data_IF_619073386203
#
_entry.id   IF_619073386203
#
_cell.length_a   1.000
_cell.length_b   1.000
_cell.length_c   1.000
_cell.angle_alpha   90.00
_cell.angle_beta   90.00
_cell.angle_gamma   90.00
#
_symmetry.space_group_name_H-M   'P 1'
#
loop_
_entity.id
_entity.type
_entity.pdbx_description
1 polymer ?
#
# COMPACT_ATOMS: atom_id res chain seq x y z
N UNK A 1 13.17 -5.58 -8.08
CA UNK A 1 14.94 -5.56 -8.55
C UNK A 1 15.43 -4.47 -8.56
N UNK A 2 14.69 -3.32 -8.65
CA UNK A 2 16.10 -2.10 -8.38
C UNK A 2 16.71 -1.99 -7.32
N UNK A 3 16.04 -2.14 -6.00
CA UNK A 3 16.77 -2.36 -4.62
C UNK A 3 18.16 -3.19 -4.60
N UNK A 4 18.01 -3.68 -5.29
CA UNK A 4 19.08 -5.03 -5.38
C UNK A 4 20.23 -5.17 -5.76
N UNK A 5 19.89 -4.18 -6.92
CA UNK A 5 20.99 -3.33 -8.10
C UNK A 5 21.59 -2.04 -7.44
N UNK A 6 20.95 -1.64 -6.72
CA UNK A 6 21.48 -0.16 -5.93
C UNK A 6 22.00 -0.59 -4.92
N UNK A 7 22.13 -2.18 -4.85
CA UNK A 7 22.58 -2.46 -2.99
C UNK A 7 22.19 -1.74 -1.99
N UNK A 8 21.05 -1.25 -2.08
CA UNK A 8 20.00 -0.78 -0.77
C UNK A 8 18.99 -1.53 -0.01
N UNK A 9 19.71 -2.63 0.21
CA UNK A 9 19.11 -3.76 1.07
C UNK A 9 18.02 -3.14 2.28
N UNK A 10 18.08 -1.84 2.79
CA UNK A 10 17.75 -1.66 4.15
C UNK A 10 16.06 -1.15 4.02
N UNK A 11 15.49 -1.20 2.24
CA UNK A 11 14.32 -0.58 1.30
C UNK A 11 13.83 -2.32 1.30
N UNK A 12 14.44 -3.01 1.43
CA UNK A 12 13.72 -4.35 1.13
C UNK A 12 13.07 -4.94 2.13
N UNK A 13 12.04 -4.88 2.72
CA UNK A 13 11.15 -4.62 4.50
C UNK A 13 10.36 -6.15 3.80
N UNK A 14 10.22 -6.67 5.10
CA UNK A 14 9.16 -7.38 4.63
C UNK A 14 8.05 -7.56 4.29
N UNK A 15 7.34 -6.11 4.92
CA UNK A 15 6.40 -5.54 4.04
C UNK A 15 6.55 -5.57 2.82
N UNK A 16 7.62 -4.86 2.14
CA UNK A 16 7.79 -4.77 0.62
C UNK A 16 7.71 -6.21 -0.24
N UNK A 17 8.03 -7.18 0.58
CA UNK A 17 8.22 -8.48 0.05
C UNK A 17 7.00 -9.07 0.11
N UNK A 18 6.20 -8.73 0.78
CA UNK A 18 4.75 -9.30 1.46
C UNK A 18 4.43 -8.98 0.59
N UNK A 19 3.75 -7.64 0.47
CA UNK A 19 2.65 -6.91 -0.40
C UNK A 19 2.87 -6.96 -1.97
N UNK A 20 4.55 -7.56 -2.27
CA UNK A 20 4.37 -7.12 -3.58
C UNK A 20 4.85 -8.33 -4.36
N UNK A 21 4.42 -9.39 -3.48
CA UNK A 21 4.75 -10.83 -4.08
C UNK A 21 2.81 -11.24 -3.84
N UNK A 22 2.37 -11.30 -2.60
CA UNK A 22 0.77 -11.71 -2.41
C UNK A 22 0.13 -10.55 -3.38
N UNK A 23 0.08 -9.47 -3.76
CA UNK A 23 -0.90 -8.65 -4.56
C UNK A 23 -0.57 -9.23 -6.16
N UNK A 24 0.45 -9.62 -6.41
CA UNK A 24 0.25 -10.48 -8.16
C UNK A 24 -0.78 -11.45 -7.91
N UNK A 25 -0.51 -12.23 -6.96
CA UNK A 25 -1.30 -13.75 -7.00
C UNK A 25 -2.81 -13.32 -6.36
N UNK A 26 -3.19 -12.22 -5.44
CA UNK A 26 -4.56 -12.21 -5.24
C UNK A 26 -5.14 -11.22 -6.34
N UNK A 27 -4.62 -10.16 -7.12
CA UNK A 27 -5.14 -9.45 -8.42
C UNK A 27 -5.20 -10.73 -9.90
N UNK A 28 -4.35 -12.01 -10.12
CA UNK A 28 -4.62 -12.53 -10.84
C UNK A 28 -6.14 -13.70 -10.27
N UNK A 29 -6.36 -13.99 -9.36
CA UNK A 29 -7.41 -14.69 -8.57
C UNK A 29 -8.39 -13.83 -8.79
N UNK A 30 -8.27 -12.19 -8.61
CA UNK A 30 -9.62 -11.31 -8.33
C UNK A 30 -9.77 -11.49 -10.20
N UNK A 31 -8.91 -11.05 -10.65
CA UNK A 31 -9.45 -10.61 -12.79
C UNK A 31 -10.23 -12.11 -12.62
N UNK A 32 -9.55 -13.05 -12.60
CA UNK A 32 -10.03 -14.32 -13.21
C UNK A 32 -11.53 -14.46 -12.87
N UNK A 33 -11.95 -14.50 -11.57
CA UNK A 33 -13.04 -15.31 -10.49
C UNK A 33 -14.15 -13.90 -10.87
N UNK A 34 -13.73 -12.45 -10.48
CA UNK A 34 -14.35 -11.45 -10.14
C UNK A 34 -14.10 -10.04 -11.12
N UNK A 35 -14.10 -10.17 -12.12
CA UNK A 35 -13.64 -8.99 -12.57
C UNK A 35 -14.61 -8.12 -12.77
N UNK A 36 -14.44 -7.03 -11.56
CA UNK A 36 -15.62 -5.90 -12.01
C UNK A 36 -15.77 -5.99 -10.28
N UNK A 37 -17.28 -5.03 -10.47
CA UNK A 37 -17.76 -4.65 -9.02
C UNK A 37 -16.62 -3.81 -8.38
N UNK A 38 -16.59 -3.85 -7.18
CA UNK A 38 -15.92 -3.88 -5.81
C UNK A 38 -14.77 -3.67 -6.49
N UNK A 39 -14.30 -4.42 -7.22
CA UNK A 39 -12.57 -4.55 -7.62
C UNK A 39 -12.09 -3.30 -8.21
N UNK A 40 -13.37 -2.86 -9.03
CA UNK A 40 -12.89 -1.96 -9.98
C UNK A 40 -12.33 -0.50 -9.24
N UNK A 41 -13.19 -0.29 -8.36
CA UNK A 41 -12.85 0.59 -7.32
C UNK A 41 -11.54 0.68 -6.51
N UNK A 42 -11.28 -0.24 -6.20
CA UNK A 42 -10.17 -0.44 -5.44
C UNK A 42 -8.90 -0.81 -6.16
N UNK A 43 -9.19 -0.98 -7.29
CA UNK A 43 -7.81 -0.59 -8.49
C UNK A 43 -7.70 0.65 -8.74
N UNK A 44 -9.04 1.63 -9.05
CA UNK A 44 -8.79 2.72 -9.40
C UNK A 44 -8.31 3.56 -8.21
N UNK A 45 -8.48 3.76 -6.89
CA UNK A 45 -8.12 3.85 -6.32
C UNK A 45 -6.63 3.96 -5.92
N UNK A 46 -6.15 3.00 -5.90
CA UNK A 46 -4.97 2.24 -5.94
C UNK A 46 -3.67 2.76 -7.03
N UNK A 47 -4.49 3.01 -8.07
CA UNK A 47 -4.01 3.53 -9.23
C UNK A 47 -3.17 4.82 -8.67
N UNK A 48 -4.49 6.25 -8.06
CA UNK A 48 -4.13 7.34 -8.16
C UNK A 48 -3.13 7.36 -7.17
N UNK A 49 -3.61 6.56 -6.20
CA UNK A 49 -2.02 7.04 -5.51
C UNK A 49 -0.86 6.79 -5.65
N UNK A 50 -0.90 5.48 -6.55
CA UNK A 50 0.63 5.18 -7.05
C UNK A 50 1.14 5.96 -7.90
N UNK A 51 0.37 7.13 -8.47
CA UNK A 51 0.70 8.03 -9.46
C UNK A 51 1.60 9.11 -8.22
N UNK A 52 1.24 9.33 -7.40
CA UNK A 52 1.59 10.17 -5.87
C UNK A 52 3.10 9.45 -5.59
N UNK A 53 3.37 8.19 -5.48
CA UNK A 53 4.41 7.07 -4.98
C UNK A 53 5.34 7.05 -5.95
N UNK A 54 4.82 7.16 -7.54
CA UNK A 54 6.23 7.11 -8.39
C UNK A 54 6.32 8.07 -8.63
N UNK A 55 5.79 9.07 -8.92
CA UNK A 55 6.32 10.28 -8.75
C UNK A 55 7.42 10.78 -7.84
N UNK A 56 7.10 10.87 -6.60
CA UNK A 56 8.00 11.11 -5.71
C UNK A 56 9.02 9.75 -5.99
N UNK A 57 9.21 8.89 -5.98
CA UNK A 57 10.24 7.72 -6.60
C UNK A 57 10.61 8.40 -7.76
N UNK A 58 10.49 8.51 -8.73
CA UNK A 58 11.02 9.15 -9.62
C UNK A 58 11.83 10.30 -9.33
N UNK A 59 11.52 11.36 -8.62
CA UNK A 59 12.13 12.94 -8.19
C UNK A 59 12.97 11.87 -6.98
N UNK A 60 13.39 11.27 -6.40
CA UNK A 60 14.00 10.66 -5.33
C UNK A 60 15.24 10.00 -6.30
N UNK A 61 15.33 9.78 -6.86
CA UNK A 61 16.56 9.31 -8.59
C UNK A 61 17.13 10.11 -8.81
N UNK A 62 16.48 11.95 -8.95
CA UNK A 62 17.48 12.29 -9.82
C UNK A 62 18.70 13.33 -8.93
N UNK A 63 18.60 12.80 -7.67
CA UNK A 63 20.20 13.12 -6.87
C UNK A 63 20.10 14.06 -5.63
N UNK A 64 21.19 13.67 -4.91
CA UNK A 64 20.76 14.55 -2.95
C UNK A 64 20.28 16.24 -3.78
N UNK A 65 20.51 16.77 -4.51
CA UNK A 65 19.91 18.37 -4.90
C UNK A 65 18.26 17.91 -5.18
N UNK A 66 18.11 17.43 -5.57
CA UNK A 66 16.38 17.03 -5.44
C UNK A 66 15.60 16.57 -4.21
N UNK A 67 16.89 15.52 -3.60
CA UNK A 67 16.29 14.58 -2.22
C UNK A 67 15.82 15.45 -1.43
N UNK A 68 16.49 16.91 -1.41
CA UNK A 68 16.46 17.89 -0.35
C UNK A 68 14.84 18.07 0.32
N UNK A 69 14.02 18.46 -0.86
CA UNK A 69 13.02 19.29 -1.32
C UNK A 69 11.86 18.33 -1.37
N UNK A 70 12.15 16.72 -0.66
CA UNK A 70 10.95 15.45 -0.50
C UNK A 70 11.16 15.87 1.23
N UNK A 71 10.83 16.36 1.29
CA UNK A 71 10.04 16.85 2.80
C UNK A 71 8.83 15.54 3.05
N UNK A 72 7.91 15.77 1.88
CA UNK A 72 6.64 15.62 2.38
C UNK A 72 5.88 13.87 2.04
N UNK A 73 7.49 12.67 1.98
CA UNK A 73 7.36 11.65 1.73
C UNK A 73 6.47 10.97 3.35
N UNK A 74 6.27 11.72 4.28
CA UNK A 74 5.38 11.48 5.86
C UNK A 74 4.04 11.28 4.77
N UNK A 75 3.63 12.52 4.32
CA UNK A 75 2.28 12.58 3.35
C UNK A 75 1.67 11.32 2.86
N UNK A 76 2.85 10.89 2.15
CA UNK A 76 2.65 9.86 1.21
C UNK A 76 2.54 8.73 1.87
N UNK A 77 2.96 8.57 2.75
CA UNK A 77 2.99 7.49 4.11
C UNK A 77 1.65 7.42 4.41
N UNK A 78 1.27 8.83 4.91
CA UNK A 78 -0.18 8.53 5.36
C UNK A 78 -1.23 8.28 4.35
N UNK A 79 -1.33 9.11 2.94
CA UNK A 79 -1.99 8.71 1.74
C UNK A 79 -2.37 7.42 1.88
N UNK A 80 -1.06 6.22 1.72
CA UNK A 80 -1.39 4.95 1.61
C UNK A 80 -2.09 4.61 2.73
N UNK A 81 -1.94 4.86 3.85
CA UNK A 81 -2.33 4.33 4.99
C UNK A 81 -3.87 4.82 5.05
N UNK A 82 -4.68 5.86 4.58
CA UNK A 82 -6.23 6.13 4.34
C UNK A 82 -6.19 5.09 2.81
N UNK A 83 -5.68 5.31 2.27
CA UNK A 83 -6.21 4.71 1.00
C UNK A 83 -6.53 2.81 1.54
N UNK A 84 -5.99 2.04 2.33
CA UNK A 84 -5.94 0.90 2.71
C UNK A 84 -7.24 0.71 3.91
N UNK A 85 -7.49 2.04 4.77
CA UNK A 85 -8.57 1.99 5.55
C UNK A 85 -9.63 2.16 4.71
N UNK A 86 -9.81 3.43 3.85
CA UNK A 86 -10.95 3.84 3.00
C UNK A 86 -11.37 2.15 2.20
N UNK A 87 -10.57 1.64 1.88
CA UNK A 87 -10.60 0.45 1.15
C UNK A 87 -11.12 -0.37 1.95
N UNK A 88 -10.39 -0.69 3.34
CA UNK A 88 -11.24 -1.86 3.93
C UNK A 88 -12.39 -1.75 4.32
N UNK A 89 -13.00 -0.05 4.66
CA UNK A 89 -14.47 0.23 5.17
C UNK A 89 -15.02 -0.56 3.92
N UNK A 90 -14.67 0.06 2.81
CA UNK A 90 -15.72 -0.42 1.34
C UNK A 90 -15.81 -1.58 1.17
N UNK A 91 -15.40 -2.71 1.51
CA UNK A 91 -14.64 -4.26 1.88
C UNK A 91 -15.75 -4.96 2.52
N UNK A 92 -15.64 -3.48 3.62
CA UNK A 92 -16.73 -4.66 4.47
C UNK A 92 -17.93 -4.13 4.66
N UNK A 93 -18.36 -3.41 3.77
CA UNK A 93 -19.71 -3.12 3.46
C UNK A 93 -20.36 -4.54 3.08
N UNK A 94 -19.48 -5.06 2.06
CA UNK A 94 -20.11 -6.65 1.73
C UNK A 94 -20.06 -7.58 2.56
N UNK A 95 -19.55 -7.24 4.01
CA UNK A 95 -19.99 -8.71 5.40
C UNK A 95 -20.94 -7.94 5.93
N UNK A 96 -21.43 -7.03 5.66
CA UNK A 96 -22.59 -6.31 6.94
C UNK A 96 -24.21 -6.41 6.22
N UNK A 97 -24.18 -6.19 4.10
CA UNK A 97 -25.27 -5.95 3.77
C UNK A 97 -25.33 -7.50 2.56
N UNK A 98 -27.05 -8.57 2.66
CA UNK A 98 -26.92 -9.36 1.66
C UNK A 98 -26.38 -8.56 0.07
N UNK A 99 -25.52 -8.98 -0.21
CA UNK A 99 -25.25 -7.83 -1.59
C UNK A 99 -24.98 -9.36 -2.83
N UNK A 100 -25.33 -9.79 -3.53
CA UNK A 100 -24.82 -10.85 -4.63
C UNK A 100 -23.62 -10.66 -5.19
N UNK A 101 -22.81 -10.45 -4.43
CA UNK A 101 -21.31 -9.88 -4.93
C UNK A 101 -20.81 -11.67 -4.04
N UNK A 102 -19.90 -11.72 -4.96
CA UNK A 102 -19.02 -13.02 -4.51
C UNK A 102 -18.00 -13.21 -3.05
N UNK A 103 -18.95 -14.09 -2.03
CA UNK A 103 -18.32 -14.38 -0.78
C UNK A 103 -16.88 -14.66 -0.67
N UNK A 104 -16.31 -14.94 -1.61
CA UNK A 104 -14.70 -15.34 -1.97
C UNK A 104 -13.72 -13.71 -1.74
N UNK A 105 -14.83 -12.83 -2.20
CA UNK A 105 -14.08 -11.38 -1.38
C UNK A 105 -13.96 -11.14 -0.53
N UNK A 106 -14.52 -11.64 0.53
CA UNK A 106 -14.09 -11.82 2.07
C UNK A 106 -12.86 -12.03 2.35
N UNK A 107 -12.03 -12.86 1.93
CA UNK A 107 -10.72 -13.09 1.80
C UNK A 107 -9.93 -12.08 1.93
N UNK A 108 -10.25 -10.72 0.39
CA UNK A 108 -9.76 -9.70 0.41
C UNK A 108 -9.81 -8.56 1.29
N UNK A 109 -10.81 -8.32 2.27
CA UNK A 109 -10.70 -7.73 3.45
C UNK A 109 -9.45 -8.24 4.33
N UNK A 110 -9.68 -9.75 5.07
CA UNK A 110 -8.65 -9.71 5.90
C UNK A 110 -7.12 -9.47 5.24
N UNK A 111 -6.82 -9.88 3.93
CA UNK A 111 -5.47 -9.24 3.49
C UNK A 111 -5.58 -7.80 3.38
N UNK A 112 -6.39 -7.15 3.69
CA UNK A 112 -6.22 -5.33 3.55
C UNK A 112 -5.89 -5.26 5.03
N UNK A 113 -6.55 -5.89 5.74
CA UNK A 113 -6.60 -5.77 7.53
C UNK A 113 -4.94 -5.84 7.57
N UNK A 114 -4.06 -7.13 7.08
CA UNK A 114 -3.20 -7.36 7.30
C UNK A 114 -1.40 -6.07 6.41
N UNK A 115 -2.16 -5.40 5.40
CA UNK A 115 -1.17 -4.91 5.05
C UNK A 115 -1.60 -3.46 5.76
N UNK A 116 -2.89 -3.13 6.52
CA UNK A 116 -3.18 -1.57 7.77
C UNK A 116 -2.28 -2.13 8.56
N UNK A 117 -1.53 -3.17 9.09
CA UNK A 117 -0.91 -3.68 10.24
C UNK A 117 0.28 -2.94 10.26
N UNK A 118 0.59 -3.86 9.25
CA UNK A 118 1.75 -3.46 8.69
C UNK A 118 2.45 -2.36 8.07
N UNK A 119 1.96 -1.48 7.66
CA UNK A 119 2.04 -0.16 7.23
C UNK A 119 2.04 0.40 8.29
N UNK A 120 0.79 0.89 9.36
CA UNK A 120 0.77 1.08 10.79
C UNK A 120 2.30 1.15 11.55
N UNK A 121 2.75 -0.53 11.83
CA UNK A 121 3.56 -0.58 12.09
C UNK A 121 5.30 0.29 11.55
N UNK A 122 5.28 0.19 9.93
CA UNK A 122 6.02 0.77 9.48
C UNK A 122 6.48 2.13 9.75
N UNK A 123 4.99 3.13 9.72
CA UNK A 123 4.53 4.15 10.10
C UNK A 123 5.16 4.66 11.57
N UNK A 124 5.32 3.93 12.48
CA UNK A 124 5.19 4.29 13.70
C UNK A 124 6.98 3.81 14.46
N UNK A 125 7.45 2.86 13.50
CA UNK A 125 9.00 2.82 13.57
C UNK A 125 9.67 3.58 12.78
N UNK A 126 9.04 4.53 11.88
CA UNK A 126 10.26 5.23 11.08
C UNK A 126 9.76 6.74 11.24
N UNK A 127 8.48 7.30 12.01
CA UNK A 127 8.37 8.69 11.96
C UNK A 127 8.04 8.80 13.64
N UNK A 128 7.30 7.89 14.35
CA UNK A 128 7.34 8.07 15.88
C UNK A 128 8.42 7.87 16.60
N UNK A 129 8.80 6.10 16.31
CA UNK A 129 10.35 6.17 16.95
C UNK A 129 11.68 6.95 17.15
N UNK A 130 11.68 7.01 15.75
CA UNK A 130 12.87 8.07 15.36
C UNK A 130 12.84 9.57 15.89
N UNK A 131 11.80 10.18 15.78
CA UNK A 131 11.42 11.47 16.71
C UNK A 131 11.83 11.47 18.85
N UNK A 132 11.83 9.80 18.84
CA UNK A 132 11.91 9.82 20.54
C UNK A 132 13.39 9.33 20.51
N UNK A 133 14.03 9.25 19.18
CA UNK A 133 15.42 9.10 20.00
C UNK A 133 15.91 9.86 19.73
N UNK A 134 15.67 11.90 18.99
CA UNK A 134 16.49 12.84 19.01
C UNK A 134 16.15 13.58 20.42
N UNK A 135 17.01 14.20 20.96
CA UNK A 135 17.47 14.50 22.21
C UNK A 135 16.90 15.92 22.37
#
# INVERSE_FOLDING_TARGET
VFFILRKKFNQITFLHVYHHSSMIINWWLCVKYVPGGQAFLIGMVNSFVHVFIYTYYGLSVLGPAEQKYLWWKRYLTILQLTQFVAIALHTSYNLFTDCDFSDGFNLVFFYIVTLIILSLNFYIQTYRRDKAKSP
#
